data_IF_382745731908
#
_entry.id   IF_382745731908
#
_cell.length_a   1.000
_cell.length_b   1.000
_cell.length_c   1.000
_cell.angle_alpha   90.00
_cell.angle_beta   90.00
_cell.angle_gamma   90.00
#
_symmetry.space_group_name_H-M   'P 1'
#
loop_
_entity.id
_entity.type
_entity.pdbx_description
1 polymer ?
#
# COMPACT_ATOMS: atom_id res chain seq x y z
N UNK A 1 16.27 16.20 34.43
CA UNK A 1 14.87 15.46 33.46
C UNK A 1 15.23 15.41 32.54
N UNK A 2 15.05 14.09 31.82
CA UNK A 2 15.13 13.42 30.27
C UNK A 2 13.31 13.58 30.46
N UNK A 3 12.64 14.54 28.93
CA UNK A 3 12.13 14.35 28.28
C UNK A 3 11.48 12.94 27.76
N UNK A 4 11.07 12.34 28.07
CA UNK A 4 10.56 10.96 27.09
C UNK A 4 9.24 12.00 26.88
N UNK A 5 10.23 11.87 25.35
CA UNK A 5 8.92 12.34 24.25
C UNK A 5 8.00 10.71 23.86
N UNK A 6 7.05 10.26 24.30
CA UNK A 6 6.14 9.56 24.13
C UNK A 6 5.99 9.48 22.54
N UNK A 7 6.51 8.91 21.61
CA UNK A 7 5.98 8.54 20.16
C UNK A 7 4.62 8.45 20.44
N UNK A 8 4.04 9.13 19.70
CA UNK A 8 2.64 8.62 19.70
C UNK A 8 2.49 8.53 18.03
N UNK A 9 1.72 7.33 17.74
CA UNK A 9 1.02 7.03 16.43
C UNK A 9 -0.55 7.18 16.15
N UNK A 10 -0.57 8.22 15.23
CA UNK A 10 -2.13 8.17 15.02
C UNK A 10 -2.51 7.35 13.71
N UNK A 11 -4.27 6.71 13.72
CA UNK A 11 -4.31 5.58 13.24
C UNK A 11 -5.90 6.73 12.30
N UNK A 12 -6.12 6.48 11.13
CA UNK A 12 -7.27 6.92 10.96
C UNK A 12 -7.56 6.08 9.50
N UNK A 13 -8.63 5.42 10.09
CA UNK A 13 -9.71 4.67 9.16
C UNK A 13 -11.25 5.22 8.29
N UNK A 14 -11.60 4.34 7.14
CA UNK A 14 -12.08 5.10 6.16
C UNK A 14 -13.56 4.55 6.45
N UNK A 15 -14.34 4.45 6.25
CA UNK A 15 -15.88 4.13 6.60
C UNK A 15 -16.03 3.13 6.24
N UNK A 16 -15.04 2.12 5.91
CA UNK A 16 -15.51 0.54 5.65
C UNK A 16 -14.23 0.14 7.01
N UNK A 17 -13.62 0.57 7.86
CA UNK A 17 -12.81 0.58 8.88
C UNK A 17 -11.19 -0.44 8.42
N UNK A 18 -10.74 0.59 7.12
CA UNK A 18 -9.64 0.12 6.44
C UNK A 18 -8.70 1.28 6.93
N UNK A 19 -7.36 1.39 7.45
CA UNK A 19 -6.27 2.11 7.40
C UNK A 19 -6.10 2.85 5.76
N UNK A 20 -6.44 3.94 6.68
CA UNK A 20 -6.22 5.45 5.58
C UNK A 20 -5.19 6.11 6.13
N UNK A 21 -4.97 6.27 6.89
CA UNK A 21 -3.54 6.93 7.10
C UNK A 21 -2.95 6.02 8.60
N UNK A 22 -1.31 6.00 8.94
CA UNK A 22 -1.12 6.19 10.19
C UNK A 22 -0.03 7.64 9.80
N UNK A 23 0.24 8.31 11.04
CA UNK A 23 0.83 9.45 11.42
C UNK A 23 1.74 8.85 12.86
N UNK A 24 3.31 8.97 12.31
CA UNK A 24 4.11 9.05 13.44
C UNK A 24 4.75 10.21 13.53
N UNK A 25 6.01 9.89 14.27
CA UNK A 25 7.10 10.82 14.44
C UNK A 25 8.02 11.34 12.99
N UNK A 26 8.03 10.38 12.01
CA UNK A 26 8.40 10.82 10.91
C UNK A 26 7.72 11.46 10.19
N UNK A 27 6.55 11.20 10.17
CA UNK A 27 5.24 11.56 9.17
C UNK A 27 3.83 10.81 9.11
N UNK A 28 2.97 11.47 7.81
CA UNK A 28 1.99 10.48 7.81
C UNK A 28 2.01 9.46 6.44
N UNK A 29 1.87 8.22 6.73
CA UNK A 29 2.00 7.01 5.40
C UNK A 29 0.42 7.15 5.38
N UNK A 30 0.00 7.18 4.05
CA UNK A 30 -1.41 7.20 3.06
C UNK A 30 -1.69 6.09 2.49
N UNK A 31 -3.00 5.57 2.53
CA UNK A 31 -3.26 4.46 2.35
C UNK A 31 -4.71 4.40 1.28
N UNK A 32 -4.87 4.03 0.55
CA UNK A 32 -5.81 4.24 -0.80
C UNK A 32 -6.21 2.44 -1.11
N UNK A 33 -7.67 2.46 -1.62
CA UNK A 33 -8.17 1.15 -1.99
C UNK A 33 -9.22 1.15 -2.59
N UNK A 34 -9.45 0.06 -4.04
CA UNK A 34 -10.40 0.15 -4.98
C UNK A 34 -11.62 0.03 -3.91
N UNK A 35 -12.53 -0.28 -4.48
CA UNK A 35 -14.44 -0.69 -4.22
C UNK A 35 -14.44 -2.08 -3.30
N UNK A 36 -13.29 -3.01 -4.15
CA UNK A 36 -13.44 -4.11 -3.63
C UNK A 36 -12.57 -4.35 -2.08
N UNK A 37 -11.60 -3.59 -1.69
CA UNK A 37 -10.90 -3.56 -0.87
C UNK A 37 -9.68 -4.15 -1.28
N UNK A 38 -8.72 -3.46 -2.31
CA UNK A 38 -7.87 -4.04 -2.90
C UNK A 38 -6.59 -2.54 -2.66
N UNK A 39 -5.47 -2.54 -1.82
CA UNK A 39 -5.11 -1.44 -1.67
C UNK A 39 -4.24 -1.33 -2.83
N UNK A 40 -4.29 0.17 -3.20
CA UNK A 40 -3.63 0.84 -4.77
C UNK A 40 -2.99 1.40 -4.34
N UNK A 41 -2.54 2.36 -3.66
CA UNK A 41 -1.64 3.04 -3.09
C UNK A 41 -0.88 3.46 -1.68
N UNK A 42 -0.02 3.59 -1.58
CA UNK A 42 0.67 3.62 -0.43
C UNK A 42 1.70 4.93 -0.31
N UNK A 43 1.47 6.02 0.35
CA UNK A 43 2.18 7.12 -0.36
C UNK A 43 2.98 7.46 1.01
N UNK A 44 4.31 7.25 1.22
CA UNK A 44 5.58 7.43 2.63
C UNK A 44 5.44 9.08 2.94
N UNK A 45 6.00 9.23 3.98
CA UNK A 45 5.93 10.46 4.42
C UNK A 45 7.11 11.76 3.23
N UNK A 46 7.72 10.57 2.59
CA UNK A 46 9.06 11.39 1.98
C UNK A 46 8.23 11.73 0.78
N UNK A 47 7.08 11.31 0.38
CA UNK A 47 6.26 11.37 -0.86
C UNK A 47 6.86 9.90 -1.78
N UNK A 48 7.39 9.13 -1.23
CA UNK A 48 7.41 7.94 -2.14
C UNK A 48 6.14 7.18 -2.26
N UNK A 49 5.97 6.92 -3.55
CA UNK A 49 4.26 6.57 -3.94
C UNK A 49 4.46 4.68 -4.30
N UNK A 50 4.15 4.01 -4.05
CA UNK A 50 3.78 2.65 -4.09
C UNK A 50 2.29 3.21 -4.84
N UNK A 51 2.33 1.42 -5.97
CA UNK A 51 1.03 1.76 -6.42
C UNK A 51 1.19 0.07 -7.04
N UNK A 52 -0.68 -0.24 -6.54
CA UNK A 52 -0.38 -1.55 -6.61
C UNK A 52 -1.61 -1.83 -8.01
N UNK A 53 -1.55 -2.42 -8.60
CA UNK A 53 -2.59 -3.12 -9.84
C UNK A 53 -3.31 -4.19 -9.67
N UNK A 54 -4.92 -4.48 -10.12
CA UNK A 54 -4.78 -5.44 -9.43
C UNK A 54 -6.22 -6.09 -11.14
N UNK A 55 -6.46 -7.20 -11.12
CA UNK A 55 -7.61 -7.67 -12.19
C UNK A 55 -8.76 -7.85 -11.86
N UNK A 56 -9.89 -8.50 -12.76
CA UNK A 56 -11.36 -8.50 -11.77
C UNK A 56 -11.05 -9.37 -11.35
N UNK A 57 -10.30 -10.70 -11.15
CA UNK A 57 -10.35 -11.51 -9.77
C UNK A 57 -9.85 -11.08 -8.41
N UNK A 58 -9.24 -10.15 -8.51
CA UNK A 58 -8.88 -9.25 -7.14
C UNK A 58 -7.41 -10.26 -6.95
N UNK A 59 -6.42 -9.96 -8.13
CA UNK A 59 -5.37 -10.61 -8.12
C UNK A 59 -4.51 -9.85 -8.30
N UNK A 60 -3.29 -9.29 -7.36
CA UNK A 60 -2.33 -8.69 -7.67
C UNK A 60 -1.31 -8.32 -9.44
N UNK A 61 -1.62 -7.55 -10.04
CA UNK A 61 -0.68 -8.19 -11.65
C UNK A 61 0.42 -7.06 -11.61
N UNK A 62 0.29 -6.15 -10.76
CA UNK A 62 1.06 -5.10 -11.38
C UNK A 62 1.54 -4.72 -9.29
N UNK A 63 3.09 -4.16 -9.29
CA UNK A 63 3.29 -2.98 -8.77
C UNK A 63 4.35 -2.27 -9.16
N UNK A 64 4.16 -0.77 -8.64
CA UNK A 64 5.13 -0.17 -9.33
C UNK A 64 5.78 0.58 -7.84
N UNK A 65 7.00 1.11 -7.73
CA UNK A 65 8.28 1.18 -6.77
C UNK A 65 8.33 2.49 -7.00
N UNK A 66 8.16 3.53 -5.88
CA UNK A 66 8.68 5.21 -5.70
C UNK A 66 9.91 5.23 -7.03
N UNK A 67 10.91 4.05 -7.41
CA UNK A 67 11.88 4.50 -8.18
C UNK A 67 11.22 4.17 -9.78
N UNK A 68 10.05 4.18 -9.47
CA UNK A 68 9.82 3.56 -11.25
C UNK A 68 9.54 2.23 -11.77
N UNK A 69 10.45 1.57 -10.87
CA UNK A 69 10.23 0.04 -11.20
C UNK A 69 9.08 -0.48 -10.68
N UNK A 70 8.97 -1.62 -11.97
CA UNK A 70 7.64 -2.46 -11.94
C UNK A 70 7.69 -3.68 -12.19
N UNK A 71 7.09 -4.80 -11.23
CA UNK A 71 6.65 -5.67 -11.18
C UNK A 71 5.27 -6.30 -11.40
N UNK A 72 5.94 -6.91 -12.50
CA UNK A 72 3.97 -7.59 -13.45
C UNK A 72 3.82 -9.12 -12.62
N UNK A 73 3.23 -9.62 -12.79
CA UNK A 73 2.75 -11.12 -12.23
C UNK A 73 1.28 -11.09 -12.91
N UNK A 74 1.31 -12.44 -13.66
CA UNK A 74 0.34 -13.38 -14.01
C UNK A 74 0.09 -14.31 -13.46
N UNK A 75 -1.44 -15.01 -13.28
CA UNK A 75 -1.70 -15.99 -12.67
C UNK A 75 -2.63 -16.90 -13.92
N UNK A 76 -2.39 -18.08 -13.49
CA UNK A 76 -3.06 -19.28 -14.64
C UNK A 76 -4.48 -19.36 -13.65
N UNK A 77 -5.72 -19.97 -14.77
CA UNK A 77 -7.17 -20.18 -14.09
C UNK A 77 -7.33 -20.92 -12.51
N UNK A 78 -6.00 -21.45 -11.92
CA UNK A 78 -5.80 -21.90 -10.69
C UNK A 78 -5.39 -21.62 -10.01
N UNK A 79 -5.34 -20.04 -10.31
CA UNK A 79 -5.00 -18.56 -9.17
C UNK A 79 -3.33 -18.73 -8.70
N UNK A 80 -3.00 -19.77 -9.55
CA UNK A 80 -1.05 -19.99 -9.47
C UNK A 80 -0.67 -19.04 -9.69
N UNK A 81 0.12 -18.20 -9.35
CA UNK A 81 1.13 -16.90 -9.91
C UNK A 81 2.28 -17.74 -11.03
N UNK A 82 2.20 -17.45 -12.22
CA UNK A 82 2.87 -18.17 -13.42
C UNK A 82 3.81 -17.63 -14.20
N UNK A 83 3.98 -16.25 -13.84
CA UNK A 83 5.11 -15.03 -13.95
C UNK A 83 5.27 -13.98 -13.34
N UNK A 84 6.44 -13.47 -13.13
CA UNK A 84 6.99 -12.22 -12.88
C UNK A 84 8.11 -11.67 -13.37
N UNK A 85 7.82 -9.97 -14.14
CA UNK A 85 8.85 -9.69 -14.58
C UNK A 85 9.15 -8.56 -13.77
N UNK A 86 10.19 -7.81 -13.29
CA UNK A 86 11.03 -7.04 -13.10
C UNK A 86 11.79 -5.68 -13.95
#
# INVERSE_FOLDING_TARGET
MLSVDRASTTYTYDDANRLEASEDASGTTAYSFDANGNQQVVEAPDGGRTTYGWDYENQMVLTVLPTGARVTSQYNASNRRVYTEE
#
